data_IF_207104134823
#
_entry.id   IF_207104134823
#
_cell.length_a   1.000
_cell.length_b   1.000
_cell.length_c   1.000
_cell.angle_alpha   90.00
_cell.angle_beta   90.00
_cell.angle_gamma   90.00
#
_symmetry.space_group_name_H-M   'P 1'
#
loop_
_entity.id
_entity.type
_entity.pdbx_description
1 polymer ?
#
# COMPACT_ATOMS: atom_id res chain seq x y z
N UNK A 1 26.71 43.53 -11.82
CA UNK A 1 26.11 43.77 -10.47
C UNK A 1 25.55 42.50 -9.63
N UNK A 2 26.82 42.00 -8.83
CA UNK A 2 26.32 41.08 -8.68
C UNK A 2 25.16 40.70 -7.46
N UNK A 3 24.27 40.09 -6.98
CA UNK A 3 23.15 39.59 -6.18
C UNK A 3 24.13 38.70 -5.05
N UNK A 4 24.55 39.52 -4.35
CA UNK A 4 24.83 38.31 -2.68
C UNK A 4 23.33 37.87 -2.91
N UNK A 5 23.20 36.45 -2.24
CA UNK A 5 22.23 35.46 -2.06
C UNK A 5 23.15 35.56 -0.47
N UNK A 6 22.32 36.43 0.03
CA UNK A 6 22.53 36.03 1.82
C UNK A 6 21.54 34.71 1.82
N UNK A 7 23.27 33.66 2.63
CA UNK A 7 22.78 32.69 3.28
C UNK A 7 22.37 32.76 4.69
N UNK A 8 21.26 32.89 4.99
CA UNK A 8 20.80 32.83 6.39
C UNK A 8 20.84 31.85 7.04
N UNK A 9 21.77 30.66 7.73
CA UNK A 9 21.34 29.54 8.30
C UNK A 9 20.73 30.02 9.73
N UNK A 10 19.23 29.32 8.99
CA UNK A 10 18.58 29.52 10.34
C UNK A 10 18.65 27.76 10.81
N UNK A 11 19.43 27.71 11.76
CA UNK A 11 19.01 26.62 12.51
C UNK A 11 18.05 26.82 13.74
N UNK A 12 17.00 26.80 13.55
CA UNK A 12 16.56 26.75 14.76
C UNK A 12 15.97 25.25 14.55
N UNK A 13 15.81 24.55 15.63
CA UNK A 13 16.13 23.27 16.30
C UNK A 13 14.53 22.93 15.53
N UNK A 14 14.11 22.17 14.88
CA UNK A 14 13.07 21.54 14.28
C UNK A 14 12.09 21.37 15.88
N UNK A 15 10.81 21.81 15.64
CA UNK A 15 9.83 21.24 16.25
C UNK A 15 9.55 19.99 16.14
N UNK A 16 9.73 18.70 17.62
CA UNK A 16 9.45 17.64 17.04
C UNK A 16 7.84 17.39 17.24
N UNK A 17 7.17 17.28 16.31
CA UNK A 17 6.06 17.12 16.06
C UNK A 17 5.82 15.70 16.80
N UNK A 18 4.99 15.60 17.97
CA UNK A 18 4.94 13.76 17.57
C UNK A 18 3.87 12.80 16.93
N UNK A 19 4.14 11.71 16.86
CA UNK A 19 2.73 10.80 16.23
C UNK A 19 1.46 11.64 16.69
N UNK A 20 0.35 11.47 15.62
CA UNK A 20 -0.63 11.50 16.49
C UNK A 20 -1.91 11.74 15.40
N UNK A 21 -2.88 11.24 15.88
CA UNK A 21 -4.42 11.10 15.25
C UNK A 21 -5.20 12.25 15.28
N UNK A 22 -5.55 13.00 14.02
CA UNK A 22 -7.02 14.24 14.24
C UNK A 22 -8.17 13.72 15.04
N UNK A 23 -8.19 14.46 16.36
CA UNK A 23 -9.21 13.84 17.20
C UNK A 23 -8.65 13.38 18.27
N UNK A 24 -7.33 12.58 17.57
CA UNK A 24 -6.43 12.25 19.37
C UNK A 24 -4.83 12.94 19.15
N UNK A 25 -4.45 14.11 19.89
CA UNK A 25 -3.28 14.64 19.36
C UNK A 25 -2.26 13.52 20.39
N UNK A 26 -2.85 12.46 21.48
CA UNK A 26 -2.04 12.08 22.10
C UNK A 26 -1.77 10.36 21.56
N UNK A 27 -2.33 9.80 20.22
CA UNK A 27 -1.98 8.68 19.52
C UNK A 27 -0.47 8.59 19.55
N UNK A 28 -0.11 7.42 19.91
CA UNK A 28 1.07 6.92 20.01
C UNK A 28 1.08 5.68 19.54
N UNK A 29 1.66 5.32 17.91
CA UNK A 29 2.19 4.35 17.24
C UNK A 29 2.60 2.66 18.05
N UNK A 30 3.83 2.96 19.09
CA UNK A 30 4.36 2.34 19.56
C UNK A 30 3.31 1.36 20.96
N UNK A 31 2.72 2.69 21.52
CA UNK A 31 1.59 1.92 22.59
C UNK A 31 0.64 1.38 22.11
N UNK A 32 0.20 1.93 20.54
CA UNK A 32 -1.18 1.16 20.55
C UNK A 32 -0.90 0.00 19.40
N UNK A 33 0.11 -0.58 18.96
CA UNK A 33 0.54 -1.91 18.58
C UNK A 33 1.10 -2.85 20.26
N UNK A 34 1.57 -1.88 21.39
CA UNK A 34 2.19 -3.01 22.27
C UNK A 34 0.41 -2.96 22.89
N UNK A 35 -0.61 -2.41 22.95
CA UNK A 35 -1.54 -2.66 23.18
C UNK A 35 -2.61 -3.64 23.03
N UNK A 36 -2.43 -5.22 23.19
CA UNK A 36 -3.12 -6.24 22.61
C UNK A 36 -4.67 -5.95 22.98
N UNK A 37 -4.95 -5.79 24.18
CA UNK A 37 -5.98 -5.58 24.65
C UNK A 37 -7.03 -4.78 23.70
N UNK A 38 -6.31 -3.22 23.66
CA UNK A 38 -7.18 -2.78 22.87
C UNK A 38 -7.27 -3.17 20.99
N UNK A 39 -6.45 -3.66 20.19
CA UNK A 39 -6.22 -4.66 19.85
C UNK A 39 -7.19 -5.58 19.56
N UNK A 40 -7.06 -6.29 20.43
CA UNK A 40 -8.96 -7.17 20.23
C UNK A 40 -10.43 -6.81 20.32
N UNK A 41 -10.12 -5.80 21.49
CA UNK A 41 -11.48 -4.75 21.14
C UNK A 41 -11.90 -4.15 19.47
N UNK A 42 -11.45 -3.61 19.22
CA UNK A 42 -11.09 -3.20 17.56
C UNK A 42 -10.91 -4.12 16.89
N UNK A 43 -10.77 -5.47 17.16
CA UNK A 43 -11.26 -6.45 15.98
C UNK A 43 -12.25 -7.23 15.84
N UNK A 44 -12.58 -7.28 18.00
CA UNK A 44 -14.18 -7.78 18.37
C UNK A 44 -15.30 -6.86 17.63
N UNK A 45 -15.38 -5.27 17.41
CA UNK A 45 -15.78 -4.74 16.82
C UNK A 45 -16.03 -5.11 15.45
N UNK A 46 -14.98 -5.16 15.13
CA UNK A 46 -14.97 -5.31 13.20
C UNK A 46 -15.86 -6.22 13.23
N UNK A 47 -15.26 -7.34 13.90
CA UNK A 47 -15.53 -9.25 13.29
C UNK A 47 -16.49 -9.65 13.82
N UNK A 48 -16.99 -9.20 15.07
CA UNK A 48 -18.39 -9.34 15.27
C UNK A 48 -19.49 -9.17 15.46
N UNK A 49 -19.03 -7.33 15.64
CA UNK A 49 -20.51 -6.49 15.60
C UNK A 49 -20.83 -6.06 14.27
N UNK A 50 -19.29 -6.03 13.15
CA UNK A 50 -19.64 -5.36 11.88
C UNK A 50 -19.60 -4.08 11.75
N UNK A 51 -19.10 -3.55 13.05
CA UNK A 51 -18.76 -2.03 13.15
C UNK A 51 -17.65 -1.44 13.10
N UNK A 52 -17.65 -0.95 12.43
CA UNK A 52 -16.28 -0.56 11.39
C UNK A 52 -16.00 1.28 12.31
N UNK A 53 -17.27 2.10 12.37
CA UNK A 53 -16.91 2.90 12.64
C UNK A 53 -16.18 2.67 14.36
N UNK A 54 -17.11 1.96 15.26
CA UNK A 54 -16.34 1.45 16.50
C UNK A 54 -15.15 0.93 16.37
N UNK A 55 -14.53 0.57 15.50
CA UNK A 55 -13.49 -0.48 15.61
C UNK A 55 -12.70 0.63 15.20
N UNK A 56 -12.65 1.38 14.27
CA UNK A 56 -11.71 2.73 13.68
C UNK A 56 -11.42 3.71 15.25
N UNK A 57 -12.79 3.89 16.08
CA UNK A 57 -12.76 5.02 16.97
C UNK A 57 -11.85 4.22 18.52
N UNK A 58 -12.25 2.38 18.58
CA UNK A 58 -11.10 1.49 19.46
C UNK A 58 -10.19 2.07 19.36
N UNK A 59 -9.73 1.25 18.15
CA UNK A 59 -8.01 1.60 17.71
C UNK A 59 -6.73 2.66 17.69
N UNK A 60 -7.89 4.03 17.19
CA UNK A 60 -7.18 5.15 17.20
C UNK A 60 -7.16 6.73 18.03
N UNK A 61 -8.35 5.87 19.54
CA UNK A 61 -8.84 6.68 20.17
C UNK A 61 -9.57 7.87 20.00
N UNK A 62 -10.50 7.72 18.83
CA UNK A 62 -11.12 8.61 18.48
C UNK A 62 -12.98 9.23 19.43
N UNK A 63 -12.65 9.97 19.49
CA UNK A 63 -13.73 10.60 20.83
C UNK A 63 -15.28 10.07 19.69
N UNK A 64 -16.11 10.05 20.10
CA UNK A 64 -17.71 9.29 19.56
C UNK A 64 -18.05 11.17 18.86
N UNK A 65 -17.86 12.23 19.41
CA UNK A 65 -18.44 13.17 18.71
C UNK A 65 -17.07 13.56 17.85
N UNK A 66 -16.77 13.23 16.33
CA UNK A 66 -16.20 13.60 15.53
C UNK A 66 -17.04 13.61 14.01
N UNK A 67 -16.01 14.62 13.93
CA UNK A 67 -16.49 15.85 12.33
C UNK A 67 -16.10 15.22 11.42
N UNK A 68 -14.87 15.00 11.46
CA UNK A 68 -13.66 14.66 10.72
C UNK A 68 -14.00 14.33 9.55
N UNK A 69 -13.84 15.15 8.52
CA UNK A 69 -14.28 14.26 6.60
C UNK A 69 -13.22 13.97 5.88
N UNK A 70 -13.31 12.66 5.66
CA UNK A 70 -11.81 11.70 5.41
C UNK A 70 -12.08 11.98 3.55
N UNK A 71 -11.28 12.68 2.81
CA UNK A 71 -11.17 13.11 1.70
C UNK A 71 -10.53 11.77 0.70
N UNK A 72 -11.12 11.13 -0.44
CA UNK A 72 -10.10 11.34 -1.52
C UNK A 72 -11.11 11.04 -2.98
N UNK A 73 -11.42 10.17 -3.49
CA UNK A 73 -12.47 10.45 -4.92
C UNK A 73 -13.48 10.77 -4.23
N UNK A 74 -13.87 10.57 -3.41
CA UNK A 74 -15.57 10.91 -2.45
C UNK A 74 -15.32 11.38 -0.76
N UNK A 75 -16.09 12.20 -0.68
CA UNK A 75 -15.75 12.80 0.98
C UNK A 75 -17.02 12.20 1.88
N UNK A 76 -16.21 11.87 2.82
CA UNK A 76 -17.38 10.94 3.74
C UNK A 76 -16.55 11.07 5.43
N UNK A 77 -17.83 11.30 6.15
CA UNK A 77 -17.52 10.89 7.62
C UNK A 77 -17.33 9.39 8.04
N UNK A 78 -16.74 9.46 9.13
CA UNK A 78 -17.20 7.69 10.00
C UNK A 78 -17.82 7.31 9.86
N UNK A 79 -18.90 8.06 10.43
CA UNK A 79 -20.64 7.27 10.40
C UNK A 79 -21.28 7.26 9.01
N UNK A 80 -20.76 7.90 8.27
CA UNK A 80 -21.58 7.98 6.96
C UNK A 80 -20.75 6.48 6.25
N UNK A 81 -18.88 6.17 6.20
CA UNK A 81 -18.84 5.24 5.73
C UNK A 81 -19.40 3.96 6.35
N UNK A 82 -19.50 3.85 7.47
CA UNK A 82 -20.34 2.64 8.46
C UNK A 82 -21.75 2.57 7.50
N UNK A 83 -22.50 3.33 7.36
CA UNK A 83 -24.02 3.59 6.70
C UNK A 83 -23.65 2.82 5.63
N UNK A 84 -23.05 2.86 4.74
CA UNK A 84 -22.62 2.60 3.42
C UNK A 84 -22.50 1.28 3.33
N UNK A 85 -21.70 0.81 4.59
CA UNK A 85 -21.59 -0.56 4.99
C UNK A 85 -23.11 -1.21 5.11
N UNK A 86 -23.60 -0.66 5.85
CA UNK A 86 -24.95 -1.45 6.35
C UNK A 86 -25.79 -1.42 5.43
N UNK A 87 -25.89 -0.78 4.07
CA UNK A 87 -26.92 -0.66 3.06
C UNK A 87 -25.78 -1.43 1.77
N UNK A 88 -24.37 -1.62 1.64
CA UNK A 88 -23.92 -2.17 0.57
C UNK A 88 -24.65 -3.13 -0.42
N UNK A 89 -25.44 -3.53 0.13
CA UNK A 89 -25.75 -4.85 -0.55
C UNK A 89 -27.36 -4.60 -1.02
N UNK A 90 -28.02 -4.14 -0.36
CA UNK A 90 -28.95 -3.42 -0.84
C UNK A 90 -29.05 -2.52 -1.75
N UNK A 91 -28.35 -1.50 -2.00
CA UNK A 91 -27.80 -0.60 -3.04
C UNK A 91 -26.41 -0.97 -3.78
N UNK A 92 -26.77 -2.07 -4.43
CA UNK A 92 -26.07 -3.06 -5.02
C UNK A 92 -24.32 -2.30 -5.30
N UNK A 93 -23.78 -1.53 -4.05
CA UNK A 93 -21.91 -1.17 -3.57
C UNK A 93 -21.29 -2.37 -4.05
N UNK A 94 -21.78 -4.19 -3.98
CA UNK A 94 -21.47 -4.87 -3.74
C UNK A 94 -21.09 -5.76 -5.30
N UNK A 95 -21.68 -5.05 -6.32
CA UNK A 95 -21.51 -5.48 -7.68
C UNK A 95 -20.16 -5.52 -8.25
N UNK A 96 -18.95 -6.20 -8.03
CA UNK A 96 -17.69 -5.53 -8.75
C UNK A 96 -17.31 -6.86 -9.70
N UNK A 97 -18.10 -8.03 -9.68
CA UNK A 97 -17.75 -8.99 -11.00
C UNK A 97 -19.24 -9.02 -11.79
N UNK A 98 -19.83 -7.83 -11.71
CA UNK A 98 -21.12 -7.84 -12.65
C UNK A 98 -20.27 -7.89 -13.95
N UNK A 99 -21.15 -8.51 -14.98
CA UNK A 99 -20.79 -9.27 -15.96
C UNK A 99 -19.35 -9.38 -16.66
N UNK A 100 -18.54 -10.07 -15.32
CA UNK A 100 -17.41 -10.87 -15.81
C UNK A 100 -17.45 -12.00 -16.42
N UNK A 101 -18.79 -12.87 -16.30
CA UNK A 101 -18.70 -13.91 -16.86
C UNK A 101 -19.65 -14.10 -18.09
N UNK A 102 -19.56 -12.78 -18.86
CA UNK A 102 -20.69 -12.11 -19.84
C UNK A 102 -21.44 -11.84 -19.59
N UNK A 103 -21.80 -11.03 -20.91
CA UNK A 103 -23.40 -10.17 -20.62
C UNK A 103 -24.54 -11.09 -20.76
N UNK A 104 -25.35 -10.45 -20.20
CA UNK A 104 -26.51 -11.35 -19.45
C UNK A 104 -26.10 -12.38 -18.53
N UNK A 105 -25.02 -13.05 -18.35
CA UNK A 105 -24.84 -13.98 -17.18
C UNK A 105 -25.21 -13.46 -15.39
N UNK A 106 -25.68 -13.44 -15.40
CA UNK A 106 -25.85 -13.17 -13.34
C UNK A 106 -24.73 -13.56 -12.90
N UNK A 107 -23.96 -13.03 -12.43
CA UNK A 107 -22.84 -13.46 -11.07
C UNK A 107 -23.10 -13.45 -10.01
N UNK A 108 -23.40 -14.64 -9.23
CA UNK A 108 -23.97 -14.12 -8.11
C UNK A 108 -22.40 -13.54 -7.46
N UNK A 109 -22.50 -13.39 -6.07
CA UNK A 109 -21.92 -12.39 -4.90
C UNK A 109 -20.59 -14.18 -4.56
N UNK A 110 -19.19 -13.69 -4.69
CA UNK A 110 -18.65 -14.59 -4.25
C UNK A 110 -19.06 -14.89 -2.75
N UNK A 111 -19.14 -16.67 -2.56
CA UNK A 111 -18.96 -17.32 -0.86
C UNK A 111 -18.17 -16.80 -0.12
N UNK A 112 -18.23 -17.02 0.69
CA UNK A 112 -17.71 -16.44 1.97
C UNK A 112 -16.42 -17.28 2.23
N UNK A 113 -16.52 -18.89 1.54
CA UNK A 113 -15.32 -19.33 1.95
C UNK A 113 -14.57 -19.32 0.44
N UNK A 114 -14.69 -18.62 -0.51
CA UNK A 114 -13.64 -17.98 -1.62
C UNK A 114 -13.15 -16.53 -1.20
N UNK A 115 -13.74 -16.00 -0.52
CA UNK A 115 -13.49 -14.36 0.28
C UNK A 115 -12.32 -14.99 0.71
N UNK A 116 -12.24 -16.14 1.90
CA UNK A 116 -11.54 -16.19 3.03
C UNK A 116 -11.00 -17.22 2.50
N UNK A 117 -10.56 -17.67 1.57
CA UNK A 117 -9.45 -18.57 0.39
C UNK A 117 -8.26 -17.19 -0.06
N UNK A 118 -9.15 -16.41 -0.71
CA UNK A 118 -8.37 -15.19 -1.44
C UNK A 118 -7.57 -14.04 -0.02
N UNK A 119 -7.81 -13.83 0.96
CA UNK A 119 -7.68 -13.04 1.42
C UNK A 119 -6.58 -14.18 2.49
N UNK A 120 -6.82 -15.56 2.41
CA UNK A 120 -5.63 -15.80 2.95
C UNK A 120 -4.26 -15.87 2.22
N UNK A 121 -4.52 -15.80 1.18
CA UNK A 121 -3.27 -15.34 0.39
C UNK A 121 -1.95 -14.45 0.53
N UNK A 122 -2.81 -13.72 2.05
CA UNK A 122 -1.47 -12.86 2.68
C UNK A 122 -1.27 -12.99 3.93
N UNK A 123 -1.94 -13.87 4.37
CA UNK A 123 -1.54 -14.04 5.96
C UNK A 123 0.03 -14.37 6.05
N UNK A 124 0.62 -14.16 7.11
CA UNK A 124 1.72 -14.34 7.50
C UNK A 124 2.17 -15.82 7.62
N UNK A 125 1.35 -16.61 8.31
CA UNK A 125 1.46 -17.63 8.80
C UNK A 125 1.74 -19.05 7.56
N UNK A 126 1.42 -18.43 5.94
CA UNK A 126 1.17 -19.47 4.97
C UNK A 126 1.91 -18.52 3.96
N UNK A 127 2.41 -19.53 2.71
CA UNK A 127 3.17 -19.55 2.17
C UNK A 127 1.86 -19.22 0.58
N UNK A 128 2.34 -17.70 0.17
CA UNK A 128 1.55 -17.31 -1.06
C UNK A 128 1.61 -18.25 -2.08
N UNK A 129 2.84 -18.60 -2.37
CA UNK A 129 2.63 -19.37 -3.43
C UNK A 129 1.91 -20.53 -3.23
N UNK A 130 2.16 -21.54 -2.46
CA UNK A 130 1.38 -22.46 -1.96
C UNK A 130 -0.39 -22.34 -1.49
N UNK A 131 -0.47 -21.23 -1.12
CA UNK A 131 -1.98 -20.62 -1.09
C UNK A 131 -2.45 -20.81 -2.33
N UNK A 132 -2.01 -19.69 -3.46
CA UNK A 132 -2.11 -19.58 -4.37
C UNK A 132 -2.61 -20.76 -5.40
N UNK A 133 -1.46 -21.74 -5.58
CA UNK A 133 -1.96 -23.20 -5.74
C UNK A 133 -3.09 -23.56 -5.31
N UNK A 134 -3.57 -23.69 -3.97
CA UNK A 134 -4.78 -24.15 -3.73
C UNK A 134 -5.81 -23.18 -3.59
N UNK A 135 -5.65 -21.95 -3.85
CA UNK A 135 -6.55 -21.16 -4.31
C UNK A 135 -7.20 -21.56 -5.97
N UNK A 136 -6.53 -21.69 -6.82
CA UNK A 136 -6.68 -22.05 -8.09
C UNK A 136 -7.29 -23.42 -8.07
N UNK A 137 -6.49 -24.58 -7.54
CA UNK A 137 -6.94 -25.85 -7.41
C UNK A 137 -8.22 -26.35 -6.55
N UNK A 138 -8.78 -26.10 -5.94
CA UNK A 138 -10.44 -25.97 -5.57
C UNK A 138 -11.60 -24.93 -6.45
N UNK A 139 -11.29 -24.30 -7.21
CA UNK A 139 -11.68 -23.25 -7.84
C UNK A 139 -12.41 -23.90 -9.05
N UNK A 140 -13.71 -23.65 -9.85
CA UNK A 140 -14.16 -24.01 -10.92
C UNK A 140 -14.36 -23.08 -11.51
N UNK A 141 -13.32 -23.84 -12.84
CA UNK A 141 -12.83 -22.85 -14.33
C UNK A 141 -13.62 -21.61 -15.03
N UNK A 142 -15.08 -21.85 -14.18
CA UNK A 142 -15.93 -20.77 -14.66
C UNK A 142 -16.63 -19.54 -13.65
N UNK A 143 -15.47 -19.93 -12.23
CA UNK A 143 -15.94 -19.11 -11.14
C UNK A 143 -15.00 -18.32 -11.42
N UNK A 144 -15.99 -16.80 -10.38
CA UNK A 144 -14.85 -15.72 -10.38
C UNK A 144 -13.72 -15.71 -9.62
N UNK A 145 -13.80 -16.99 -8.37
CA UNK A 145 -12.68 -17.54 -8.03
C UNK A 145 -11.47 -17.91 -8.83
N UNK A 146 -11.87 -18.87 -9.67
CA UNK A 146 -11.38 -19.08 -11.01
C UNK A 146 -10.35 -18.15 -11.67
N UNK A 147 -11.23 -17.44 -11.82
CA UNK A 147 -10.71 -16.03 -12.95
C UNK A 147 -9.67 -15.32 -12.22
N UNK A 148 -9.92 -15.09 -10.91
CA UNK A 148 -8.87 -14.10 -9.93
C UNK A 148 -8.06 -15.35 -9.70
N UNK A 149 -7.93 -16.10 -9.26
CA UNK A 149 -6.78 -17.45 -9.25
C UNK A 149 -5.94 -17.09 -10.62
N UNK A 150 -5.93 -17.26 -11.73
CA UNK A 150 -5.63 -17.54 -12.79
C UNK A 150 -4.94 -16.02 -13.00
N UNK A 151 -5.97 -15.04 -12.65
CA UNK A 151 -5.32 -13.39 -13.10
C UNK A 151 -3.88 -13.27 -12.51
N UNK A 152 -3.65 -13.92 -11.25
CA UNK A 152 -3.19 -13.52 -9.95
C UNK A 152 -1.74 -14.33 -10.46
N UNK A 153 -1.91 -15.82 -10.76
CA UNK A 153 -0.77 -16.84 -11.15
C UNK A 153 -0.28 -16.47 -12.25
N UNK A 154 -0.62 -15.79 -13.33
CA UNK A 154 -0.13 -14.74 -14.79
C UNK A 154 0.64 -14.18 -14.26
N UNK A 155 0.53 -13.46 -13.08
CA UNK A 155 1.18 -12.09 -13.05
C UNK A 155 2.24 -12.42 -11.98
N UNK A 156 2.18 -13.44 -10.92
CA UNK A 156 3.02 -13.21 -9.87
C UNK A 156 4.42 -13.88 -10.11
N UNK A 157 5.47 -12.83 -9.92
CA UNK A 157 7.11 -14.14 -10.52
C UNK A 157 7.86 -13.49 -9.70
N UNK A 158 8.19 -14.52 -8.82
CA UNK A 158 9.31 -13.81 -7.46
C UNK A 158 10.35 -15.37 -6.85
N UNK A 159 11.60 -14.91 -6.64
CA UNK A 159 12.33 -16.65 -6.61
C UNK A 159 12.65 -15.77 -5.07
N UNK A 160 11.99 -14.26 -4.38
CA UNK A 160 12.05 -14.62 -3.53
C UNK A 160 11.25 -14.71 -2.24
N UNK A 161 11.93 -15.67 -1.34
CA UNK A 161 10.26 -16.07 -0.18
C UNK A 161 10.73 -15.94 1.23
N UNK A 162 9.97 -14.70 1.79
CA UNK A 162 9.90 -14.59 3.18
C UNK A 162 9.82 -15.90 3.83
N UNK A 163 10.31 -15.54 5.09
CA UNK A 163 9.96 -16.68 5.95
C UNK A 163 8.69 -16.52 6.41
N UNK A 164 7.52 -17.44 6.65
CA UNK A 164 6.27 -17.64 7.78
C UNK A 164 6.55 -17.26 8.73
N UNK A 165 5.38 -16.48 9.52
CA UNK A 165 5.44 -16.06 11.06
C UNK A 165 4.19 -16.44 11.18
N UNK A 166 3.73 -17.34 12.52
CA UNK A 166 3.02 -17.17 13.66
C UNK A 166 3.33 -16.11 14.85
N UNK A 167 3.70 -15.53 14.69
CA UNK A 167 3.78 -14.34 15.54
C UNK A 167 4.36 -13.06 14.65
N UNK A 168 3.58 -12.58 14.04
CA UNK A 168 3.98 -11.48 13.01
C UNK A 168 3.19 -10.53 14.08
N UNK A 169 4.14 -9.09 13.68
CA UNK A 169 3.73 -7.59 14.35
C UNK A 169 2.01 -7.37 13.99
N UNK A 170 1.23 -7.02 14.56
CA UNK A 170 0.62 -6.85 14.64
C UNK A 170 0.03 -5.65 13.06
N UNK A 171 -0.93 -5.80 12.22
CA UNK A 171 -1.37 -4.82 11.16
C UNK A 171 -3.04 -4.26 10.73
N UNK A 172 -3.59 -3.62 11.79
CA UNK A 172 -4.62 -3.50 11.71
C UNK A 172 -4.95 -2.89 10.50
N UNK A 173 -4.22 -2.10 9.24
CA UNK A 173 -4.54 -2.10 8.04
C UNK A 173 -4.92 -3.50 7.32
N UNK A 174 -4.20 -4.64 7.76
CA UNK A 174 -4.15 -6.23 6.79
C UNK A 174 -6.12 -6.48 7.28
N UNK A 175 -5.96 -6.35 8.54
CA UNK A 175 -7.25 -7.12 9.37
C UNK A 175 -8.67 -6.24 9.05
N UNK A 176 -8.51 -5.17 8.76
CA UNK A 176 -9.63 -4.17 8.24
C UNK A 176 -10.29 -4.71 6.72
N UNK A 177 -8.80 -4.48 6.45
CA UNK A 177 -8.74 -4.78 4.53
C UNK A 177 -9.91 -6.60 4.48
N UNK A 178 -9.25 -7.38 5.24
CA UNK A 178 -9.97 -8.86 5.32
C UNK A 178 -10.69 -8.67 5.09
N UNK A 179 -11.55 -7.91 6.65
CA UNK A 179 -13.01 -7.52 7.18
C UNK A 179 -13.79 -6.98 5.58
N UNK A 180 -12.55 -5.99 5.15
CA UNK A 180 -13.88 -5.19 3.97
C UNK A 180 -13.98 -6.16 2.65
N UNK A 181 -12.79 -7.01 2.43
CA UNK A 181 -13.50 -7.51 1.60
C UNK A 181 -14.81 -8.58 1.73
N UNK A 182 -14.86 -9.13 3.06
CA UNK A 182 -16.37 -9.75 3.38
C UNK A 182 -17.52 -9.37 3.46
N UNK A 183 -17.32 -7.94 3.73
CA UNK A 183 -18.76 -7.02 3.69
C UNK A 183 -18.67 -6.37 1.83
N UNK A 184 -17.79 -6.06 1.64
CA UNK A 184 -18.12 -5.76 0.33
C UNK A 184 -18.20 -7.01 -0.54
N UNK A 185 -18.49 -8.37 -0.29
CA UNK A 185 -18.20 -9.60 -1.22
C UNK A 185 -16.99 -9.72 -2.64
N UNK A 186 -15.83 -8.89 -2.09
CA UNK A 186 -14.19 -8.71 -2.76
C UNK A 186 -13.97 -10.27 -2.52
N UNK A 187 -13.56 -11.03 -3.85
CA UNK A 187 -12.67 -12.47 -3.91
C UNK A 187 -11.08 -11.96 -4.59
N UNK A 188 -10.71 -10.41 -4.73
CA UNK A 188 -9.80 -10.28 -5.34
C UNK A 188 -10.41 -9.82 -7.25
N UNK A 189 -9.14 -9.64 -7.87
CA UNK A 189 -9.03 -8.87 -9.17
C UNK A 189 -9.71 -9.94 -10.14
N UNK A 190 -9.94 -9.57 -11.24
CA UNK A 190 -10.16 -9.74 -12.46
C UNK A 190 -9.26 -9.00 -13.64
N UNK A 191 -9.20 -9.71 -14.76
CA UNK A 191 -8.43 -8.82 -16.06
C UNK A 191 -9.50 -7.77 -16.05
N UNK A 192 -8.84 -6.33 -16.60
CA UNK A 192 -9.83 -5.53 -17.07
C UNK A 192 -11.12 -5.34 -15.83
N UNK A 193 -10.73 -4.94 -14.74
CA UNK A 193 -11.43 -4.62 -14.00
C UNK A 193 -11.86 -3.01 -14.03
N UNK A 194 -12.56 -2.46 -14.17
CA UNK A 194 -13.21 -1.06 -14.43
C UNK A 194 -13.07 -0.51 -12.77
N UNK A 195 -12.40 0.70 -12.58
CA UNK A 195 -12.31 1.53 -11.89
C UNK A 195 -13.63 1.91 -11.01
N UNK A 196 -13.86 1.30 -9.38
CA UNK A 196 -14.56 1.21 -9.00
C UNK A 196 -13.88 1.58 -7.37
N UNK A 197 -14.72 2.65 -7.15
CA UNK A 197 -14.35 3.03 -5.30
C UNK A 197 -15.43 2.50 -4.91
N UNK A 198 -15.24 2.61 -3.09
CA UNK A 198 -16.03 2.66 -1.97
C UNK A 198 -15.90 3.41 -0.72
N UNK A 199 -16.77 3.54 -0.17
CA UNK A 199 -16.73 4.55 1.06
C UNK A 199 -15.83 4.47 2.19
N UNK A 200 -15.47 3.34 2.36
CA UNK A 200 -14.19 3.01 3.65
C UNK A 200 -13.24 3.02 2.91
N UNK A 201 -13.22 3.53 1.45
CA UNK A 201 -11.60 4.04 0.63
C UNK A 201 -11.01 5.02 1.26
N UNK A 202 -11.97 6.16 1.57
CA UNK A 202 -10.78 7.60 2.16
C UNK A 202 -10.64 7.39 3.80
N UNK A 203 -11.80 6.59 4.45
CA UNK A 203 -11.17 6.49 5.88
C UNK A 203 -9.93 5.46 5.81
N UNK A 204 -9.43 4.30 4.71
CA UNK A 204 -8.62 3.20 4.97
C UNK A 204 -7.39 4.40 4.48
N UNK A 205 -7.39 5.01 3.31
CA UNK A 205 -6.22 6.11 3.12
C UNK A 205 -5.69 6.35 4.10
N UNK A 206 -6.71 7.79 4.84
CA UNK A 206 -6.38 8.53 5.86
C UNK A 206 -5.82 7.74 7.03
N UNK A 207 -5.96 6.99 7.36
CA UNK A 207 -5.84 6.20 8.62
C UNK A 207 -3.95 5.56 7.99
N UNK A 208 -4.29 4.49 6.81
CA UNK A 208 -3.33 3.65 6.95
C UNK A 208 -2.75 3.84 5.19
N UNK A 209 -3.09 4.71 4.94
CA UNK A 209 -2.51 4.63 3.29
C UNK A 209 -3.12 3.72 2.24
N UNK A 210 -2.33 3.95 1.05
CA UNK A 210 -2.96 3.22 -0.37
C UNK A 210 -3.14 1.58 -0.49
N UNK A 211 -1.92 1.14 -0.18
CA UNK A 211 -1.84 -0.06 0.24
C UNK A 211 -1.61 -1.01 1.38
N UNK A 212 -2.04 -2.28 1.94
CA UNK A 212 -1.52 -2.91 2.66
C UNK A 212 -0.16 -3.65 2.71
N UNK A 213 0.96 -3.10 3.71
CA UNK A 213 2.20 -3.82 3.76
C UNK A 213 1.64 -5.17 4.18
N UNK A 214 1.55 -5.78 3.45
CA UNK A 214 1.13 -7.65 3.37
C UNK A 214 2.64 -7.81 3.75
N UNK A 215 2.60 -9.22 5.25
CA UNK A 215 4.00 -10.14 5.49
C UNK A 215 4.81 -10.36 4.54
N UNK A 216 4.80 -11.01 3.12
CA UNK A 216 5.74 -11.25 1.87
C UNK A 216 5.74 -10.27 1.66
N UNK A 217 5.35 -8.73 1.36
CA UNK A 217 6.28 -7.24 0.94
C UNK A 217 7.28 -7.15 1.71
N UNK A 218 6.68 -6.82 3.01
CA UNK A 218 7.75 -6.79 4.27
C UNK A 218 8.71 -7.58 4.34
N UNK A 219 8.58 -8.80 4.35
CA UNK A 219 9.95 -9.72 4.03
C UNK A 219 10.79 -9.58 2.94
N UNK A 220 9.83 -9.65 2.00
CA UNK A 220 10.65 -9.40 0.63
C UNK A 220 11.76 -8.04 0.77
N UNK A 221 11.23 -6.57 1.39
CA UNK A 221 12.18 -5.60 1.63
C UNK A 221 13.15 -5.89 2.89
N UNK A 222 12.77 -6.38 3.42
CA UNK A 222 13.82 -6.64 4.69
C UNK A 222 15.13 -7.56 3.95
N UNK A 223 14.70 -8.85 2.96
CA UNK A 223 15.88 -9.63 2.39
C UNK A 223 16.66 -8.91 2.07
N UNK A 224 16.07 -7.84 1.38
CA UNK A 224 16.60 -7.00 0.08
C UNK A 224 17.46 -6.02 1.09
N UNK A 225 17.21 -5.46 2.10
CA UNK A 225 17.83 -4.40 2.77
C UNK A 225 19.10 -5.25 3.89
N UNK A 226 18.82 -6.44 3.98
CA UNK A 226 19.88 -7.58 4.73
C UNK A 226 20.90 -8.16 3.61
N UNK A 227 20.66 -7.68 2.19
CA UNK A 227 21.23 -8.79 1.38
C UNK A 227 22.65 -8.13 1.00
N UNK A 228 23.17 -9.65 1.18
CA UNK A 228 24.91 -9.53 0.98
C UNK A 228 25.37 -10.83 0.46
N UNK A 229 26.10 -10.94 -0.96
CA UNK A 229 26.02 -12.20 -1.66
C UNK A 229 27.20 -13.11 -0.43
N UNK A 230 27.04 -13.72 0.48
CA UNK A 230 27.69 -14.83 1.19
C UNK A 230 28.34 -14.36 1.79
N UNK A 231 29.47 -13.42 1.72
CA UNK A 231 30.53 -12.83 2.71
C UNK A 231 31.15 -11.64 2.75
N UNK A 232 29.70 -10.92 2.96
CA UNK A 232 29.86 -9.33 3.78
C UNK A 232 28.29 -9.17 3.72
N UNK A 233 27.28 -8.96 4.49
CA UNK A 233 26.24 -8.42 4.52
C UNK A 233 26.24 -7.21 4.53
N UNK A 234 26.17 -6.87 3.21
CA UNK A 234 25.93 -5.11 3.32
C UNK A 234 24.61 -4.76 3.40
N UNK A 235 24.30 -4.41 4.48
CA UNK A 235 23.06 -3.50 5.46
C UNK A 235 22.52 -2.49 3.88
N UNK A 236 21.61 -2.13 3.65
CA UNK A 236 20.84 -0.77 2.95
C UNK A 236 19.67 -0.33 3.34
N UNK A 237 20.09 0.79 3.24
CA UNK A 237 18.78 1.73 3.75
C UNK A 237 17.81 1.80 2.89
N UNK A 238 16.73 1.55 3.24
CA UNK A 238 15.18 1.65 2.59
C UNK A 238 14.96 3.59 2.83
N UNK A 239 14.51 4.11 1.50
CA UNK A 239 14.46 5.74 0.91
C UNK A 239 12.72 5.13 0.39
N UNK A 240 11.51 4.80 1.66
CA UNK A 240 10.59 5.23 0.96
C UNK A 240 10.14 6.86 0.70
N UNK A 241 10.00 7.18 -0.47
CA UNK A 241 9.86 8.26 -1.18
C UNK A 241 7.97 7.86 -1.58
N UNK A 242 7.65 9.45 -1.25
CA UNK A 242 6.22 9.64 -0.82
C UNK A 242 5.62 8.74 -0.03
N UNK A 243 6.32 8.86 1.45
CA UNK A 243 6.02 7.96 2.43
C UNK A 243 3.83 8.14 3.36
N UNK A 244 3.58 9.76 2.69
CA UNK A 244 2.51 10.06 3.14
C UNK A 244 2.47 9.97 4.60
N UNK A 245 1.29 8.91 4.79
CA UNK A 245 1.37 9.27 6.20
C UNK A 245 2.59 8.39 7.51
N UNK A 246 3.29 8.08 6.81
CA UNK A 246 4.69 6.83 6.92
C UNK A 246 4.43 5.75 8.16
N UNK A 247 2.70 4.64 7.30
CA UNK A 247 2.36 3.52 7.78
C UNK A 247 3.23 2.31 7.49
N UNK A 248 4.08 2.34 6.08
CA UNK A 248 4.96 1.72 5.47
C UNK A 248 6.23 1.76 6.26
N UNK A 249 6.69 2.85 5.68
CA UNK A 249 7.91 3.15 7.16
C UNK A 249 8.06 2.76 8.51
N UNK A 250 6.66 2.87 9.10
CA UNK A 250 6.35 2.45 10.31
C UNK A 250 6.69 0.68 10.49
N UNK A 251 5.68 0.20 9.59
CA UNK A 251 5.44 -1.21 9.58
C UNK A 251 7.16 -2.12 9.39
N UNK A 252 7.56 -1.64 8.29
CA UNK A 252 8.97 -1.95 7.87
C UNK A 252 10.15 -1.18 9.29
N UNK A 253 10.45 -0.40 10.09
CA UNK A 253 11.12 0.02 11.15
C UNK A 253 10.60 -1.32 12.46
N UNK A 254 9.67 -0.89 13.05
CA UNK A 254 9.27 -1.66 14.28
C UNK A 254 8.45 -3.32 13.80
N UNK A 255 8.41 -3.18 12.37
CA UNK A 255 7.75 -4.73 12.38
C UNK A 255 8.96 -5.31 11.97
N UNK A 256 9.73 -5.32 11.09
CA UNK A 256 10.72 -6.11 10.16
C UNK A 256 12.06 -5.49 11.15
N UNK A 257 12.92 -4.24 11.61
CA UNK A 257 13.78 -4.36 12.50
C UNK A 257 14.82 -3.66 10.58
N UNK A 258 14.32 -3.03 9.69
CA UNK A 258 14.70 -2.49 8.38
C UNK A 258 14.78 -1.34 8.39
N UNK A 259 16.29 -0.66 8.60
CA UNK A 259 16.51 1.03 8.40
C UNK A 259 15.51 1.40 7.11
N UNK A 260 14.88 2.28 7.50
CA UNK A 260 14.21 2.95 6.79
C UNK A 260 14.06 4.23 6.75
N UNK A 261 13.87 5.06 5.96
CA UNK A 261 14.04 6.41 5.72
C UNK A 261 12.50 7.13 5.10
N UNK A 262 11.88 7.82 5.83
CA UNK A 262 10.68 8.33 5.19
C UNK A 262 10.97 9.76 4.72
N UNK A 263 10.59 9.86 3.54
CA UNK A 263 10.38 11.32 2.50
C UNK A 263 9.23 11.40 2.01
N UNK A 264 8.76 12.70 2.21
CA UNK A 264 7.47 13.45 1.84
C UNK A 264 6.77 15.07 1.84
N UNK A 265 6.83 15.27 0.61
CA UNK A 265 6.58 17.07 0.84
C UNK A 265 5.23 17.63 1.90
N UNK A 266 4.43 16.50 2.25
CA UNK A 266 3.39 17.03 3.27
C UNK A 266 2.08 17.60 2.21
N UNK A 267 2.17 17.01 0.92
CA UNK A 267 1.28 17.67 -0.32
C UNK A 267 -0.48 16.94 -0.40
N UNK A 268 -0.67 15.63 0.94
CA UNK A 268 -1.50 15.36 0.93
C UNK A 268 -1.84 14.99 2.67
N UNK A 269 -3.24 15.23 2.45
CA UNK A 269 -4.09 15.43 3.97
C UNK A 269 -3.82 13.93 4.35
N UNK A 270 -3.61 13.29 5.74
CA UNK A 270 -3.40 12.74 6.68
C UNK A 270 -4.39 12.49 7.88
N UNK A 271 -5.15 11.50 8.38
CA UNK A 271 -6.09 12.33 9.64
C UNK A 271 -4.52 11.53 11.00
N UNK A 272 -4.03 10.58 10.42
CA UNK A 272 -3.06 9.80 11.18
C UNK A 272 -1.72 9.96 10.72
N UNK A 273 -0.61 10.52 11.78
CA UNK A 273 0.89 10.55 11.00
C UNK A 273 1.69 9.53 12.50
N UNK A 274 2.09 8.15 11.35
CA UNK A 274 2.98 7.78 12.09
C UNK A 274 4.15 7.88 12.18
N UNK A 275 5.07 8.92 11.83
CA UNK A 275 6.40 9.21 11.81
C UNK A 275 6.68 10.94 11.75
N UNK A 276 6.00 11.71 12.27
CA UNK A 276 5.79 13.06 11.77
C UNK A 276 7.11 14.08 11.75
N UNK A 277 7.51 13.83 13.30
CA UNK A 277 8.97 14.40 13.78
C UNK A 277 9.97 13.70 12.77
N UNK A 278 10.20 12.35 11.79
CA UNK A 278 11.01 11.59 11.47
C UNK A 278 11.04 11.64 10.02
N UNK A 279 9.93 11.97 9.82
CA UNK A 279 9.69 12.04 8.33
C UNK A 279 10.63 13.29 7.54
N UNK A 280 11.37 13.11 6.42
CA UNK A 280 11.79 14.37 5.58
C UNK A 280 11.12 15.12 4.88
N UNK A 281 10.94 16.17 5.22
CA UNK A 281 9.81 17.19 4.91
C UNK A 281 10.50 17.81 3.32
N UNK A 282 10.48 17.19 2.09
CA UNK A 282 11.53 17.33 0.78
C UNK A 282 10.63 16.36 -0.45
N UNK A 283 10.95 17.07 -1.69
CA UNK A 283 10.40 16.29 -2.70
C UNK A 283 11.38 14.85 -2.95
N UNK A 284 10.51 14.22 -3.01
CA UNK A 284 11.13 12.93 -3.59
C UNK A 284 12.94 13.30 -4.14
N UNK A 285 12.79 13.59 -5.54
CA UNK A 285 13.76 14.58 -5.95
C UNK A 285 15.05 15.19 -5.46
N UNK A 286 14.60 16.34 -4.53
CA UNK A 286 15.65 16.72 -3.77
C UNK A 286 16.22 16.08 -2.81
N UNK A 287 15.26 15.04 -2.15
CA UNK A 287 15.98 13.94 -1.25
C UNK A 287 17.49 13.33 -2.04
N UNK A 288 16.52 12.48 -3.21
CA UNK A 288 17.46 11.75 -3.81
C UNK A 288 18.96 12.70 -4.46
N UNK A 289 18.76 13.51 -4.78
CA UNK A 289 19.83 14.54 -4.95
C UNK A 289 20.75 15.06 -3.87
N UNK A 290 20.24 14.57 -2.54
CA UNK A 290 20.80 15.05 -1.50
C UNK A 290 21.84 13.80 -0.90
N UNK A 291 21.41 12.86 -1.37
CA UNK A 291 21.80 11.88 -1.08
C UNK A 291 23.18 10.97 -2.25
N UNK A 292 24.59 11.09 -1.21
CA UNK A 292 25.75 10.87 -1.97
C UNK A 292 25.93 8.57 -2.52
N UNK A 293 26.18 8.95 -3.93
CA UNK A 293 26.15 7.58 -4.25
C UNK A 293 25.53 6.12 -4.44
N UNK A 294 23.98 6.42 -3.75
CA UNK A 294 23.09 6.00 -4.28
C UNK A 294 23.42 3.99 -4.15
N UNK A 295 24.45 3.33 -3.71
CA UNK A 295 24.49 2.04 -3.51
C UNK A 295 24.19 1.34 -2.57
N UNK A 296 24.12 2.16 -1.63
CA UNK A 296 23.58 1.50 -0.25
C UNK A 296 22.46 2.00 -0.21
N UNK A 297 21.42 2.31 -0.91
CA UNK A 297 19.95 2.54 -0.24
C UNK A 297 19.37 1.63 -1.43
N UNK A 298 18.03 1.32 -1.34
CA UNK A 298 16.80 1.00 -1.69
C UNK A 298 15.85 2.39 -2.16
N UNK A 299 15.53 2.37 -3.56
CA UNK A 299 13.90 3.46 -3.53
C UNK A 299 12.86 2.68 -3.51
N UNK A 300 12.02 2.97 -2.14
CA UNK A 300 10.61 2.29 -2.33
C UNK A 300 9.63 3.79 -2.65
N UNK A 301 8.94 3.28 -3.40
CA UNK A 301 7.66 4.36 -4.11
C UNK A 301 6.56 3.07 -3.61
N UNK A 302 5.37 3.89 -3.04
CA UNK A 302 4.43 3.13 -2.37
C UNK A 302 3.61 4.12 -3.05
N UNK A 303 2.28 3.97 -4.05
CA UNK A 303 1.65 4.20 -4.59
C UNK A 303 2.01 5.43 -5.30
N UNK A 304 2.64 5.99 -6.52
CA UNK A 304 3.33 7.02 -7.10
C UNK A 304 2.17 7.48 -7.72
N UNK A 305 1.97 8.83 -7.12
CA UNK A 305 1.03 9.46 -8.06
C UNK A 305 1.17 9.99 -9.67
N UNK A 306 0.42 9.95 -10.09
CA UNK A 306 0.43 9.96 -12.22
C UNK A 306 0.90 11.55 -12.13
N UNK A 307 0.34 12.36 -11.72
CA UNK A 307 1.05 13.67 -11.97
C UNK A 307 0.20 14.16 -12.94
N UNK A 308 0.58 15.62 -13.62
CA UNK A 308 0.66 16.44 -15.06
C UNK A 308 -0.61 16.42 -15.43
N UNK A 309 -1.72 15.98 -14.71
CA UNK A 309 -3.51 16.38 -14.96
C UNK A 309 -3.88 17.42 -14.68
N UNK A 310 -3.51 18.12 -13.62
CA UNK A 310 -3.64 19.67 -12.95
C UNK A 310 -2.46 20.64 -12.85
N UNK A 311 -1.29 20.07 -13.21
CA UNK A 311 -0.20 20.64 -13.11
C UNK A 311 0.43 21.07 -14.60
N UNK A 312 -0.11 20.73 -15.43
CA UNK A 312 0.17 21.22 -17.55
C UNK A 312 1.62 20.44 -17.36
N UNK A 313 2.31 19.58 -16.46
CA UNK A 313 3.64 19.14 -16.48
C UNK A 313 3.28 17.37 -17.17
N UNK A 314 4.47 17.20 -17.86
CA UNK A 314 4.61 15.97 -18.01
C UNK A 314 3.80 14.71 -17.76
N UNK A 315 3.10 13.95 -18.10
CA UNK A 315 2.13 12.37 -17.17
C UNK A 315 3.69 12.00 -16.84
N UNK A 316 3.29 11.48 -15.30
CA UNK A 316 4.38 10.34 -14.65
C UNK A 316 5.56 11.28 -14.74
N UNK A 317 5.97 12.19 -14.90
CA UNK A 317 6.84 13.61 -14.19
C UNK A 317 7.78 13.03 -12.82
N UNK A 318 6.84 13.10 -12.00
CA UNK A 318 7.50 12.77 -10.59
C UNK A 318 8.08 11.02 -10.57
N UNK A 319 7.69 10.05 -11.39
CA UNK A 319 7.73 8.98 -11.68
C UNK A 319 9.67 9.22 -12.11
N UNK A 320 9.00 9.94 -13.21
CA UNK A 320 10.45 9.67 -14.45
C UNK A 320 11.63 10.45 -13.77
N UNK A 321 11.56 11.96 -13.26
CA UNK A 321 12.20 12.77 -12.92
C UNK A 321 13.22 11.77 -11.55
N UNK A 322 12.38 10.71 -10.64
CA UNK A 322 13.03 10.50 -9.41
C UNK A 322 13.63 8.82 -10.25
N UNK A 323 13.29 8.42 -11.07
CA UNK A 323 14.37 7.04 -11.89
C UNK A 323 15.34 7.83 -12.68
N UNK A 324 15.73 9.14 -13.31
CA UNK A 324 16.22 9.36 -13.95
C UNK A 324 17.14 9.84 -13.06
N UNK A 325 16.96 10.49 -11.73
CA UNK A 325 17.98 11.28 -10.83
C UNK A 325 18.63 9.72 -9.78
N UNK A 326 17.68 8.85 -9.81
CA UNK A 326 18.42 7.57 -8.67
C UNK A 326 19.25 6.77 -9.45
N UNK A 327 20.29 6.85 -9.19
CA UNK A 327 21.36 6.25 -9.44
C UNK A 327 21.94 4.88 -8.81
N UNK A 328 21.57 4.23 -7.46
CA UNK A 328 21.03 2.89 -7.08
C UNK A 328 20.59 2.26 -8.02
N UNK A 329 20.56 0.47 -7.66
CA UNK A 329 20.71 -0.42 -8.62
C UNK A 329 19.49 -0.93 -8.35
N UNK A 330 18.18 -0.56 -7.13
CA UNK A 330 17.23 -1.27 -6.69
C UNK A 330 16.19 -0.79 -6.38
N UNK A 331 14.62 -0.95 -7.08
CA UNK A 331 13.95 -0.33 -6.50
C UNK A 331 12.71 -0.98 -6.74
N UNK A 332 12.21 -0.50 -5.33
CA UNK A 332 10.79 -1.45 -4.89
C UNK A 332 9.32 -0.65 -5.43
N UNK A 333 8.36 -1.00 -5.98
CA UNK A 333 7.19 -0.14 -6.77
C UNK A 333 6.08 -0.91 -5.97
N UNK A 334 5.37 0.07 -5.09
CA UNK A 334 3.96 -0.66 -4.75
C UNK A 334 2.51 0.22 -5.50
N UNK A 335 2.16 -0.33 -6.32
CA UNK A 335 1.43 0.32 -7.40
C UNK A 335 0.37 -0.51 -8.25
N UNK A 336 -0.93 -0.18 -9.24
CA UNK A 336 -1.76 -0.83 -10.30
C UNK A 336 -1.05 -1.69 -11.28
N UNK A 337 -1.51 -3.12 -10.93
CA UNK A 337 -0.73 -3.83 -12.31
C UNK A 337 -1.88 -3.81 -12.92
N UNK A 338 -3.19 -2.63 -13.09
CA UNK A 338 -3.86 -2.62 -14.06
C UNK A 338 -3.96 -1.15 -14.86
N UNK A 339 -4.58 -0.95 -16.12
CA UNK A 339 -4.98 0.12 -16.67
C UNK A 339 -5.78 1.36 -16.32
N UNK A 340 -6.07 1.17 -15.15
CA UNK A 340 -6.76 2.11 -14.37
C UNK A 340 -6.70 3.48 -13.80
N UNK A 341 -5.15 3.56 -14.23
CA UNK A 341 -4.64 5.20 -14.48
C UNK A 341 -4.59 5.87 -12.89
N UNK A 342 -4.56 5.05 -11.74
CA UNK A 342 -4.41 5.80 -10.61
C UNK A 342 -2.87 5.42 -9.99
N UNK A 343 -1.83 4.90 -10.29
CA UNK A 343 -0.36 5.25 -10.10
C UNK A 343 0.56 5.80 -11.13
N UNK A 344 1.31 6.13 -11.29
CA UNK A 344 2.50 6.63 -12.08
C UNK A 344 2.32 7.11 -13.28
N UNK A 345 1.13 6.69 -13.73
CA UNK A 345 0.84 6.87 -15.40
C UNK A 345 -0.50 6.63 -15.39
N UNK A 346 -1.26 7.42 -16.20
CA UNK A 346 -2.57 7.37 -16.47
C UNK A 346 -2.88 6.31 -17.47
N UNK A 347 -1.63 6.26 -18.69
CA UNK A 347 -1.84 5.44 -19.87
C UNK A 347 -1.34 4.29 -20.03
N UNK A 348 -0.43 3.71 -19.20
CA UNK A 348 0.59 2.66 -19.01
C UNK A 348 0.54 2.21 -17.54
N UNK A 349 0.72 0.74 -17.15
CA UNK A 349 1.25 0.23 -15.98
C UNK A 349 2.64 0.78 -15.52
N UNK A 350 3.25 0.67 -14.40
CA UNK A 350 4.42 0.99 -14.15
C UNK A 350 5.65 -0.38 -14.86
N UNK A 351 4.87 -1.26 -14.55
CA UNK A 351 5.47 -2.15 -15.78
C UNK A 351 5.97 -2.41 -17.06
N UNK A 352 4.96 -1.66 -17.59
CA UNK A 352 5.05 -1.18 -19.28
C UNK A 352 6.05 0.09 -19.50
N UNK A 353 5.75 0.76 -18.49
CA UNK A 353 7.23 1.79 -18.41
C UNK A 353 8.28 1.34 -17.99
N UNK A 354 8.69 0.18 -17.42
CA UNK A 354 10.08 -0.05 -17.07
C UNK A 354 10.22 -0.90 -18.23
N UNK A 355 9.82 -2.00 -18.95
CA UNK A 355 9.85 -2.43 -19.93
C UNK A 355 10.03 -1.63 -21.16
N UNK A 356 9.19 -0.30 -21.60
CA UNK A 356 9.60 -0.15 -22.77
C UNK A 356 10.56 1.08 -22.34
N UNK A 357 10.93 1.78 -21.44
CA UNK A 357 11.67 3.06 -21.16
C UNK A 357 12.75 2.71 -20.29
N UNK A 358 12.88 2.14 -19.69
CA UNK A 358 13.87 1.42 -18.48
C UNK A 358 14.71 0.31 -18.87
N UNK A 359 13.74 -0.19 -19.92
CA UNK A 359 14.89 -1.69 -20.16
C UNK A 359 16.26 -1.62 -20.87
N UNK A 360 16.84 -0.35 -21.66
CA UNK A 360 17.60 0.29 -22.07
C UNK A 360 18.73 1.01 -21.35
N UNK A 361 18.39 0.97 -19.91
CA UNK A 361 18.98 1.52 -18.41
C UNK A 361 19.42 0.30 -18.13
N UNK A 362 19.39 -0.88 -18.56
CA UNK A 362 19.18 -1.74 -17.50
C UNK A 362 18.22 -2.24 -16.14
N UNK A 363 17.49 -1.44 -16.22
CA UNK A 363 16.24 -2.29 -15.82
C UNK A 363 15.66 -3.92 -15.48
N UNK A 364 15.59 -4.28 -14.83
CA UNK A 364 15.26 -5.62 -14.84
C UNK A 364 13.87 -5.96 -13.72
N UNK A 365 12.99 -6.44 -13.88
CA UNK A 365 11.98 -6.89 -13.03
C UNK A 365 12.50 -8.17 -12.31
N UNK A 366 12.43 -8.51 -10.88
CA UNK A 366 12.92 -9.77 -10.53
C UNK A 366 12.06 -10.12 -9.47
N UNK A 367 11.09 -9.30 -9.30
CA UNK A 367 9.54 -9.32 -8.28
C UNK A 367 8.40 -9.19 -8.73
N UNK A 368 7.47 -9.55 -8.86
CA UNK A 368 6.56 -9.35 -8.40
C UNK A 368 4.69 -9.93 -8.11
N UNK A 369 5.02 -9.45 -6.94
CA UNK A 369 3.76 -10.53 -6.01
C UNK A 369 2.31 -9.77 -6.13
N UNK A 370 1.46 -10.08 -6.38
CA UNK A 370 0.12 -9.54 -5.80
C UNK A 370 0.15 -8.58 -4.22
N UNK A 371 -1.11 -7.75 -4.26
CA UNK A 371 -0.77 -7.05 -2.69
C UNK A 371 -2.26 -6.18 -2.17
N UNK A 372 -2.22 -6.56 -1.37
CA UNK A 372 -3.94 -6.23 -0.95
C UNK A 372 -3.85 -4.57 -0.81
N UNK A 373 -5.00 -4.06 -1.16
CA UNK A 373 -5.22 -2.74 -0.73
C UNK A 373 -6.84 -2.53 -1.12
N UNK A 374 -7.59 -1.72 -1.23
CA UNK A 374 -8.96 -1.20 -1.08
C UNK A 374 -9.35 -2.11 -2.18
N UNK A 375 -10.72 -2.78 -1.90
CA UNK A 375 -11.20 -3.39 -2.42
C UNK A 375 -12.12 -3.27 -4.02
N UNK A 376 -12.10 -3.96 -5.09
CA UNK A 376 -12.05 -3.67 -6.57
C UNK A 376 -10.54 -3.34 -7.47
N UNK A 377 -9.71 -3.11 -6.38
CA UNK A 377 -8.05 -2.69 -6.74
C UNK A 377 -7.19 -4.00 -7.18
N UNK A 378 -6.51 -3.83 -8.37
CA UNK A 378 -5.42 -4.26 -8.58
C UNK A 378 -4.32 -3.78 -8.40
N UNK A 379 -3.54 -4.41 -7.54
CA UNK A 379 -2.56 -4.09 -6.79
C UNK A 379 -1.17 -5.00 -7.05
N UNK A 380 -0.05 -4.57 -6.91
CA UNK A 380 0.92 -5.22 -7.24
C UNK A 380 2.32 -4.79 -6.18
N UNK A 381 2.93 -5.55 -5.58
CA UNK A 381 4.53 -4.82 -5.63
C UNK A 381 5.84 -5.87 -6.49
N UNK A 382 6.65 -4.78 -6.78
CA UNK A 382 6.96 -4.97 -7.92
C UNK A 382 8.53 -4.98 -7.30
N UNK A 383 9.69 -5.22 -7.82
CA UNK A 383 10.97 -5.16 -7.73
C UNK A 383 11.66 -5.55 -9.15
N UNK A 384 12.49 -3.90 -9.16
CA UNK A 384 13.38 -3.93 -10.24
C UNK A 384 14.87 -4.11 -9.98
N UNK A 385 15.65 -4.86 -10.54
CA UNK A 385 17.40 -4.42 -10.26
C UNK A 385 17.50 -4.00 -11.46
N UNK A 386 18.75 -2.78 -11.39
CA UNK A 386 19.77 -2.31 -12.43
C UNK A 386 20.65 -3.45 -12.49
N UNK A 387 21.39 -4.29 -13.90
CA UNK A 387 21.77 -5.32 -14.32
C UNK A 387 23.26 -4.70 -15.21
N UNK A 388 24.36 -4.09 -14.45
CA UNK A 388 25.47 -3.37 -15.53
C UNK A 388 25.37 -4.41 -16.36
N UNK A 389 25.28 -3.16 -18.13
CA UNK A 389 25.60 -3.61 -19.20
C UNK A 389 26.78 -4.36 -19.69
#
# INVERSE_FOLDING_TARGET
MALKKNRTNNTAAAKTVPPHCVGNPNFDPSKAFADTENYEKALRALNEDSDFDKAIRTWFGIPDEDDYVYHAVASVTLRQAQRAVEVAREKGLCLWYDGVLGEGVNTPPPSSSDISAYTSLFLPSLSPSSTLKSFSSNARKSSVRGLVASHLASKRSSAITPPKSKKPPPNPYLDVWMWSCRVLNWCGPVPDQKLKGHHLLPVLMHHFGCAVPSHEALGIVKILAEDGNGKEKKKRKVVDVGSGNGYWSWMLRQGYGVDTVAVDNGQSEWRVHYLPSETINLSGTDYIASVADHKDIIMMLVYPVVGGAMSGTLEGSFTRDLMAAYKGDTVVVVGTQNHNGYTGFRDMTFDEYMEKEQKQNGWVKAVQIPLPSFAGKDEAMYVYHRVEA
#
